data_IF_192552364597
#
_entry.id   IF_192552364597
#
_cell.length_a   1.000
_cell.length_b   1.000
_cell.length_c   1.000
_cell.angle_alpha   90.00
_cell.angle_beta   90.00
_cell.angle_gamma   90.00
#
_symmetry.space_group_name_H-M   'P 1'
#
loop_
_entity.id
_entity.type
_entity.pdbx_description
1 polymer ?
#
# COMPACT_ATOMS: atom_id res chain seq x y z
N UNK A 1 -40.82 6.36 38.38
CA UNK A 1 -40.72 8.17 38.59
C UNK A 1 -38.94 7.34 38.37
N UNK A 2 -38.14 7.97 37.62
CA UNK A 2 -38.27 8.90 36.17
C UNK A 2 -37.19 8.04 35.75
N UNK A 3 -37.37 7.42 34.03
CA UNK A 3 -36.53 7.39 32.70
C UNK A 3 -35.91 8.82 32.96
N UNK A 4 -34.64 8.52 32.41
CA UNK A 4 -34.06 9.77 31.48
C UNK A 4 -32.21 10.22 32.04
N UNK A 5 -31.38 8.79 31.51
CA UNK A 5 -30.02 9.21 31.62
C UNK A 5 -29.56 8.03 30.36
N UNK A 6 -29.89 8.10 29.28
CA UNK A 6 -29.07 7.33 28.96
C UNK A 6 -28.94 7.77 27.20
N UNK A 7 -28.45 9.34 26.59
CA UNK A 7 -28.18 9.50 24.64
C UNK A 7 -27.36 10.19 25.40
N UNK A 8 -26.33 10.70 25.92
CA UNK A 8 -25.08 11.49 25.59
C UNK A 8 -23.47 11.14 25.36
N UNK A 9 -23.45 9.78 25.30
CA UNK A 9 -22.09 9.23 25.21
C UNK A 9 -21.76 8.87 23.66
N UNK A 10 -23.17 8.73 22.44
CA UNK A 10 -22.44 8.48 21.45
C UNK A 10 -21.83 9.66 20.30
N UNK A 11 -22.21 11.03 20.75
CA UNK A 11 -21.32 11.98 20.09
C UNK A 11 -20.42 12.75 20.67
N UNK A 12 -19.05 12.48 21.36
CA UNK A 12 -18.27 13.10 21.81
C UNK A 12 -16.97 12.79 20.89
N UNK A 13 -17.10 11.90 19.87
CA UNK A 13 -15.97 11.04 19.21
C UNK A 13 -16.00 11.52 17.85
N UNK A 14 -17.09 12.06 17.45
CA UNK A 14 -16.74 12.96 16.57
C UNK A 14 -16.42 14.44 16.26
N UNK A 15 -16.81 14.79 17.92
CA UNK A 15 -16.26 16.16 17.70
C UNK A 15 -15.13 16.51 17.71
N UNK A 16 -13.86 15.92 17.89
CA UNK A 16 -12.69 16.01 17.98
C UNK A 16 -11.31 16.00 16.68
N UNK A 17 -12.80 16.29 15.39
CA UNK A 17 -12.43 16.39 14.17
C UNK A 17 -13.08 18.09 13.99
N UNK A 18 -13.88 18.59 14.78
CA UNK A 18 -14.29 19.71 13.99
C UNK A 18 -13.50 21.09 14.68
N UNK A 19 -12.15 20.65 13.85
CA UNK A 19 -11.37 22.21 14.75
C UNK A 19 -10.30 22.42 13.38
N UNK A 20 -10.69 22.38 12.17
CA UNK A 20 -10.23 22.79 11.05
C UNK A 20 -11.00 23.00 10.23
N UNK A 21 -11.41 24.13 9.23
CA UNK A 21 -11.77 24.35 8.15
C UNK A 21 -11.27 23.36 6.82
N UNK A 22 -12.20 22.68 5.91
CA UNK A 22 -11.33 21.98 4.95
C UNK A 22 -10.83 20.87 4.76
N UNK A 23 -10.98 19.75 5.38
CA UNK A 23 -10.06 18.35 5.42
C UNK A 23 -11.07 18.13 3.84
N UNK A 24 -10.94 19.18 2.60
CA UNK A 24 -10.92 18.21 1.67
C UNK A 24 -10.86 16.97 1.36
N UNK A 25 -11.77 16.37 1.14
CA UNK A 25 -11.97 14.74 1.09
C UNK A 25 -10.71 14.36 -0.16
N UNK A 26 -9.68 14.18 0.42
CA UNK A 26 -8.67 13.66 -0.37
C UNK A 26 -9.38 13.01 -1.69
N UNK A 27 -8.99 13.23 -2.94
CA UNK A 27 -9.34 12.31 -4.17
C UNK A 27 -8.42 11.15 -4.50
N UNK A 28 -8.29 10.06 -4.98
CA UNK A 28 -7.53 9.02 -5.01
C UNK A 28 -7.12 8.99 -6.63
N UNK A 29 -6.03 8.47 -6.89
CA UNK A 29 -5.11 8.99 -8.42
C UNK A 29 -4.73 7.48 -8.82
N UNK A 30 -5.47 7.10 -10.04
CA UNK A 30 -4.63 5.80 -10.09
C UNK A 30 -3.65 6.19 -11.89
N UNK A 31 -2.55 6.27 -12.23
CA UNK A 31 -1.46 6.02 -12.92
C UNK A 31 -1.60 5.13 -13.68
N UNK A 32 -1.85 4.67 -15.25
CA UNK A 32 -2.38 3.75 -15.71
C UNK A 32 -1.08 4.31 -16.96
N UNK A 33 -0.21 2.84 -17.27
CA UNK A 33 0.70 2.62 -18.04
C UNK A 33 -0.14 3.52 -19.85
N UNK A 34 1.26 4.21 -20.49
CA UNK A 34 0.38 5.14 -21.87
C UNK A 34 0.46 3.55 -22.98
N UNK A 35 -0.22 3.63 -23.93
CA UNK A 35 -0.01 3.50 -24.68
C UNK A 35 0.65 3.74 -25.90
N UNK A 36 1.81 2.83 -26.13
CA UNK A 36 2.79 2.65 -27.16
C UNK A 36 2.63 2.72 -28.52
N UNK A 37 1.74 3.63 -29.08
CA UNK A 37 1.67 3.21 -30.67
C UNK A 37 2.48 3.27 -31.43
N UNK A 38 2.45 1.89 -32.46
CA UNK A 38 3.77 1.29 -33.39
C UNK A 38 5.11 1.50 -32.79
N UNK A 39 4.96 1.13 -31.63
CA UNK A 39 6.48 1.05 -30.79
C UNK A 39 6.57 -0.17 -30.61
N UNK A 40 8.09 -0.68 -31.07
CA UNK A 40 7.98 -2.18 -30.84
C UNK A 40 9.71 -2.16 -30.35
N UNK A 41 9.89 -3.42 -30.14
CA UNK A 41 11.69 -3.98 -29.65
C UNK A 41 11.81 -2.69 -28.29
N UNK A 42 13.01 -2.36 -28.23
CA UNK A 42 13.53 -1.08 -27.56
C UNK A 42 12.75 -0.06 -26.94
N UNK A 43 11.50 0.07 -27.34
CA UNK A 43 11.19 1.83 -27.32
C UNK A 43 9.59 1.07 -26.57
N UNK A 44 9.22 0.01 -26.56
CA UNK A 44 8.09 -0.37 -25.97
C UNK A 44 8.28 0.01 -24.43
N UNK A 45 9.05 -0.15 -23.56
CA UNK A 45 9.16 0.28 -22.19
C UNK A 45 8.50 2.06 -21.87
N UNK A 46 8.77 2.85 -22.97
CA UNK A 46 8.14 4.17 -22.60
C UNK A 46 7.02 4.22 -22.12
N UNK A 47 6.13 3.74 -22.67
CA UNK A 47 5.16 3.97 -21.77
C UNK A 47 4.46 3.89 -20.50
N UNK A 48 5.30 2.42 -19.84
CA UNK A 48 5.37 2.22 -18.62
C UNK A 48 6.33 3.66 -17.74
N UNK A 49 7.62 3.75 -18.84
CA UNK A 49 8.29 5.08 -18.44
C UNK A 49 7.51 6.36 -17.83
N UNK A 50 6.70 6.57 -18.77
CA UNK A 50 6.01 7.77 -18.66
C UNK A 50 4.86 7.67 -17.41
N UNK A 51 4.29 6.45 -17.15
CA UNK A 51 3.72 6.30 -16.14
C UNK A 51 4.44 5.90 -14.50
N UNK A 52 5.84 5.72 -14.31
CA UNK A 52 6.59 5.98 -13.07
C UNK A 52 7.07 7.06 -13.39
N UNK A 53 7.49 7.94 -13.91
CA UNK A 53 7.52 9.48 -14.07
C UNK A 53 6.54 10.04 -13.11
N UNK A 54 5.64 9.63 -13.89
CA UNK A 54 4.22 10.18 -13.38
C UNK A 54 3.76 10.16 -11.72
N UNK A 55 4.36 8.21 -11.34
CA UNK A 55 4.10 7.88 -10.53
C UNK A 55 5.11 8.57 -9.36
N UNK A 56 6.47 8.56 -9.58
CA UNK A 56 7.62 9.18 -8.38
C UNK A 56 6.85 10.88 -8.40
N UNK A 57 6.34 11.56 -9.35
CA UNK A 57 6.27 13.04 -9.51
C UNK A 57 5.04 13.14 -8.29
N UNK A 58 3.55 12.78 -8.68
CA UNK A 58 2.78 12.91 -8.14
C UNK A 58 2.44 12.34 -6.44
N UNK A 59 3.54 11.57 -5.89
CA UNK A 59 3.93 11.21 -4.54
C UNK A 59 4.62 12.69 -3.94
N UNK A 60 4.87 13.59 -4.45
CA UNK A 60 5.41 15.00 -4.31
C UNK A 60 4.63 15.73 -3.75
N UNK A 61 3.54 15.19 -4.03
CA UNK A 61 2.27 16.51 -3.86
C UNK A 61 0.87 16.15 -3.47
N UNK A 62 0.35 16.93 -2.03
CA UNK A 62 -0.84 16.20 -1.05
C UNK A 62 -2.31 16.23 -1.64
N UNK A 63 -2.41 16.71 -2.86
CA UNK A 63 -3.86 16.66 -3.47
C UNK A 63 -4.60 15.70 -3.74
N UNK A 64 -3.57 14.40 -3.86
CA UNK A 64 -4.11 13.11 -4.38
C UNK A 64 -3.60 11.68 -3.57
N UNK A 65 -4.01 10.96 -3.14
CA UNK A 65 -3.56 9.80 -2.38
C UNK A 65 -3.15 8.52 -3.88
N UNK A 66 -2.46 8.13 -4.10
CA UNK A 66 -2.21 7.46 -5.01
C UNK A 66 -2.67 5.88 -4.84
N UNK A 67 -3.34 5.16 -6.18
CA UNK A 67 -3.63 4.29 -5.99
C UNK A 67 -2.38 3.10 -6.45
N UNK A 68 -1.95 2.17 -5.84
CA UNK A 68 -0.61 1.22 -6.05
C UNK A 68 -1.14 0.51 -7.69
N UNK A 69 -0.14 0.30 -8.32
CA UNK A 69 0.00 0.40 -9.67
C UNK A 69 0.18 -1.38 -9.67
N UNK A 70 0.95 -1.83 -8.81
CA UNK A 70 0.46 -3.16 -8.84
C UNK A 70 -0.94 -3.72 -8.77
N UNK A 71 -2.00 -3.11 -8.66
CA UNK A 71 -3.54 -3.37 -8.09
C UNK A 71 -4.09 -3.50 -10.04
N UNK A 72 -3.43 -2.83 -10.57
CA UNK A 72 -3.64 -2.87 -11.91
C UNK A 72 -3.46 -3.94 -12.91
N UNK A 73 -2.16 -5.29 -12.74
CA UNK A 73 -2.43 -6.45 -12.80
C UNK A 73 -3.72 -7.16 -13.39
N UNK A 74 -4.55 -6.93 -12.56
CA UNK A 74 -6.06 -7.74 -12.58
C UNK A 74 -6.89 -7.34 -14.13
N UNK A 75 -6.53 -5.64 -14.34
CA UNK A 75 -6.83 -5.54 -15.51
C UNK A 75 -6.53 -5.01 -16.52
N UNK A 76 -5.00 -5.79 -16.68
CA UNK A 76 -4.42 -5.71 -18.09
C UNK A 76 -5.01 -6.55 -19.10
N UNK A 77 -5.49 -6.17 -20.45
CA UNK A 77 -5.63 -6.16 -21.84
C UNK A 77 -4.54 -6.21 -21.93
N UNK A 78 -4.44 -7.73 -22.95
CA UNK A 78 -3.59 -8.20 -23.62
C UNK A 78 -3.05 -6.89 -25.15
N UNK A 79 -4.20 -6.48 -25.09
CA UNK A 79 -4.49 -5.71 -26.61
C UNK A 79 -4.03 -3.94 -26.01
N UNK A 80 -3.63 -3.79 -24.59
CA UNK A 80 -3.63 -2.68 -23.90
C UNK A 80 -4.62 -1.80 -23.23
N UNK A 81 -4.42 -0.77 -23.32
CA UNK A 81 -5.34 0.27 -22.43
C UNK A 81 -6.40 0.78 -23.19
N UNK A 82 -7.77 0.37 -23.56
CA UNK A 82 -8.46 1.52 -24.24
C UNK A 82 -9.52 2.05 -22.80
N UNK A 83 -10.28 3.09 -23.21
CA UNK A 83 -10.69 4.16 -22.98
C UNK A 83 -11.67 3.34 -22.02
N UNK A 84 -12.51 2.27 -22.35
CA UNK A 84 -13.15 1.32 -21.56
C UNK A 84 -12.29 0.42 -20.31
N UNK A 85 -11.26 0.04 -20.74
CA UNK A 85 -10.66 -0.88 -19.66
C UNK A 85 -9.86 0.01 -18.82
N UNK A 86 -9.51 1.33 -19.35
CA UNK A 86 -9.40 2.37 -18.00
C UNK A 86 -10.48 2.41 -17.41
N UNK A 87 -11.24 2.76 -17.82
CA UNK A 87 -13.13 2.97 -16.46
C UNK A 87 -13.52 1.87 -16.06
N UNK A 88 -13.33 0.80 -16.19
CA UNK A 88 -13.30 -0.82 -15.81
C UNK A 88 -12.43 -0.81 -14.68
N UNK A 89 -10.85 -0.21 -14.59
CA UNK A 89 -9.79 -0.54 -14.03
C UNK A 89 -10.08 0.64 -12.85
N UNK A 90 -11.04 1.89 -12.72
CA UNK A 90 -10.97 3.50 -12.14
C UNK A 90 -12.22 2.80 -11.33
N UNK A 91 -13.49 1.98 -11.74
CA UNK A 91 -14.41 1.90 -11.38
C UNK A 91 -14.20 0.91 -10.14
N UNK A 92 -13.54 -0.03 -10.82
CA UNK A 92 -13.06 -1.36 -9.93
C UNK A 92 -12.02 -0.86 -8.98
N UNK A 93 -11.57 -0.31 -9.18
CA UNK A 93 -9.89 0.35 -8.13
C UNK A 93 -10.82 1.38 -6.81
N UNK A 94 -11.85 1.79 -7.30
CA UNK A 94 -12.56 3.19 -6.81
C UNK A 94 -11.43 4.26 -6.47
N UNK A 95 -11.08 4.76 -7.31
CA UNK A 95 -10.49 5.69 -7.72
C UNK A 95 -11.14 6.82 -8.47
N UNK A 96 -10.74 8.27 -8.37
CA UNK A 96 -11.66 9.21 -8.20
C UNK A 96 -11.10 9.98 -9.64
N UNK A 97 -9.84 9.80 -9.96
CA UNK A 97 -9.31 10.22 -11.17
C UNK A 97 -7.84 9.30 -11.99
N UNK A 98 -8.16 8.45 -12.76
CA UNK A 98 -7.31 8.35 -13.78
C UNK A 98 -6.98 9.13 -14.81
N UNK A 99 -4.99 9.30 -14.86
CA UNK A 99 -3.84 9.70 -15.71
C UNK A 99 -3.71 8.60 -16.73
N UNK A 100 -3.86 9.22 -17.88
CA UNK A 100 -3.09 7.73 -18.69
C UNK A 100 -2.47 8.70 -20.00
N UNK A 101 -2.48 7.99 -21.40
CA UNK A 101 -2.26 8.65 -22.83
C UNK A 101 -2.12 7.50 -23.61
N UNK A 102 -1.43 8.35 -24.37
CA UNK A 102 -0.55 7.42 -25.79
C UNK A 102 0.86 8.58 -25.93
N UNK A 103 1.34 7.50 -26.26
CA UNK A 103 2.89 8.07 -26.89
C UNK A 103 3.29 7.35 -28.16
N UNK A 104 3.53 8.24 -28.91
CA UNK A 104 4.08 7.85 -30.82
C UNK A 104 5.61 8.35 -30.64
N UNK A 105 6.42 7.21 -31.72
CA UNK A 105 7.56 8.70 -32.47
C UNK A 105 7.15 9.12 -33.68
N UNK A 106 7.34 10.16 -34.24
CA UNK A 106 7.28 10.60 -35.24
C UNK A 106 9.14 10.79 -35.90
N UNK A 107 9.44 11.12 -37.23
CA UNK A 107 11.01 10.72 -37.47
C UNK A 107 12.06 11.37 -36.83
N UNK A 108 11.60 12.01 -35.69
CA UNK A 108 12.82 12.79 -35.35
C UNK A 108 12.04 13.29 -33.55
N UNK A 109 10.86 13.58 -32.95
CA UNK A 109 10.43 13.61 -32.01
C UNK A 109 9.04 12.35 -31.57
N UNK A 110 8.99 12.97 -29.93
CA UNK A 110 8.46 11.76 -29.50
C UNK A 110 6.76 13.11 -29.05
N UNK A 111 6.36 12.28 -29.45
CA UNK A 111 4.72 12.59 -29.48
C UNK A 111 3.68 12.27 -28.16
N UNK A 112 3.53 12.81 -27.32
CA UNK A 112 2.66 12.18 -26.04
C UNK A 112 1.45 13.02 -25.90
N UNK A 113 0.26 12.44 -26.04
CA UNK A 113 -0.99 12.69 -25.95
C UNK A 113 -1.51 12.50 -24.71
N UNK A 114 -1.15 13.09 -23.28
CA UNK A 114 -2.22 13.14 -21.42
C UNK A 114 -3.45 12.95 -21.92
N UNK A 115 -4.22 12.11 -21.52
CA UNK A 115 -5.45 12.33 -20.92
C UNK A 115 -5.67 11.91 -19.39
N UNK A 116 -7.09 12.42 -18.93
CA UNK A 116 -7.79 11.87 -17.56
C UNK A 116 -8.83 11.36 -17.74
N UNK A 117 -8.89 10.72 -17.04
CA UNK A 117 -10.95 10.87 -16.50
C UNK A 117 -10.81 10.92 -15.02
N UNK A 118 -12.14 11.65 -14.66
CA UNK A 118 -12.68 12.00 -13.42
C UNK A 118 -14.02 11.50 -13.17
N UNK A 119 -14.47 10.54 -12.24
CA UNK A 119 -15.31 9.96 -11.99
C UNK A 119 -16.60 10.98 -10.59
N UNK A 120 -15.32 12.28 -10.28
CA UNK A 120 -16.58 12.80 -9.24
C UNK A 120 -17.36 14.05 -9.98
N UNK A 121 -18.67 13.75 -10.23
CA UNK A 121 -19.53 14.62 -10.83
C UNK A 121 -19.52 14.66 -12.08
N UNK A 122 -19.44 13.32 -12.90
CA UNK A 122 -19.46 13.22 -13.93
C UNK A 122 -19.26 11.79 -14.43
N UNK A 123 -19.88 11.94 -16.33
CA UNK A 123 -20.50 9.96 -16.79
C UNK A 123 -19.02 9.85 -16.62
N UNK A 124 -17.65 9.89 -16.66
CA UNK A 124 -16.69 9.92 -16.92
C UNK A 124 -15.86 9.38 -18.26
N UNK A 125 -16.04 10.72 -18.85
CA UNK A 125 -15.37 10.23 -20.29
C UNK A 125 -13.94 11.06 -20.02
N UNK A 126 -13.14 10.33 -20.83
CA UNK A 126 -11.76 11.11 -21.05
C UNK A 126 -11.83 12.26 -21.72
N UNK A 127 -10.38 13.26 -20.69
CA UNK A 127 -10.42 14.53 -20.96
C UNK A 127 -9.01 14.27 -21.66
N UNK A 128 -8.92 15.36 -22.68
CA UNK A 128 -7.46 15.17 -24.33
C UNK A 128 -6.97 16.55 -23.21
N UNK A 129 -5.48 16.28 -22.96
CA UNK A 129 -4.81 17.75 -22.74
C UNK A 129 -4.14 17.96 -23.84
N UNK A 130 -3.31 18.92 -23.63
CA UNK A 130 -2.94 19.73 -24.90
C UNK A 130 -1.65 18.58 -25.46
N UNK A 131 -1.15 18.49 -26.89
CA UNK A 131 -0.20 17.41 -27.47
C UNK A 131 1.20 17.74 -26.56
N UNK A 132 1.96 17.43 -26.23
CA UNK A 132 3.27 17.39 -25.99
C UNK A 132 4.38 17.11 -26.97
N UNK A 133 5.09 17.91 -27.72
CA UNK A 133 6.20 17.35 -28.42
C UNK A 133 7.67 17.31 -28.31
N UNK A 134 8.09 16.60 -28.53
CA UNK A 134 9.45 16.61 -27.77
C UNK A 134 10.49 15.80 -28.47
N UNK A 135 11.84 16.73 -28.80
CA UNK A 135 12.88 16.10 -29.27
C UNK A 135 13.02 14.75 -29.08
N UNK A 136 13.68 14.01 -29.63
CA UNK A 136 14.17 12.57 -29.42
C UNK A 136 15.35 12.56 -28.48
N UNK A 137 16.01 13.56 -28.38
CA UNK A 137 17.19 13.57 -27.06
C UNK A 137 16.89 14.15 -26.12
N UNK A 138 15.37 14.70 -25.83
CA UNK A 138 15.05 15.95 -24.52
C UNK A 138 13.78 14.64 -23.77
N UNK A 139 13.27 13.17 -24.26
CA UNK A 139 12.67 12.50 -23.64
C UNK A 139 11.86 13.00 -22.50
N UNK A 140 12.81 12.92 -21.61
CA UNK A 140 13.06 13.23 -20.18
C UNK A 140 12.34 14.10 -19.48
N UNK A 141 13.18 15.42 -20.36
CA UNK A 141 12.46 16.95 -19.97
C UNK A 141 11.09 17.52 -21.10
N UNK A 142 10.63 16.48 -21.71
CA UNK A 142 9.05 16.54 -21.97
C UNK A 142 8.50 15.64 -20.99
N UNK A 143 9.32 14.47 -19.90
CA UNK A 143 8.46 13.83 -19.30
C UNK A 143 8.35 14.68 -17.76
N UNK A 144 9.26 15.54 -17.68
CA UNK A 144 9.19 15.96 -16.30
C UNK A 144 8.02 17.66 -16.24
N UNK A 145 7.42 18.23 -17.71
CA UNK A 145 6.28 18.74 -17.86
C UNK A 145 5.28 17.93 -17.46
N UNK A 146 4.76 16.73 -17.63
CA UNK A 146 3.64 16.15 -17.49
C UNK A 146 2.76 16.16 -16.10
N UNK A 147 3.74 16.59 -15.24
CA UNK A 147 3.12 16.32 -13.53
C UNK A 147 1.94 17.72 -13.28
N UNK A 148 3.02 18.74 -13.52
CA UNK A 148 2.02 19.67 -13.50
C UNK A 148 0.99 20.66 -14.69
N UNK A 149 0.97 19.71 -15.95
CA UNK A 149 0.15 19.87 -16.61
C UNK A 149 -1.34 19.31 -16.01
N UNK A 150 -0.96 18.01 -15.70
CA UNK A 150 -2.29 17.29 -15.42
C UNK A 150 -2.62 17.74 -14.14
N UNK A 151 -2.09 18.34 -12.84
CA UNK A 151 -2.53 19.03 -11.58
C UNK A 151 -2.93 20.07 -11.99
N UNK A 152 -2.89 20.86 -12.96
CA UNK A 152 -3.18 22.54 -13.17
C UNK A 152 -4.73 21.82 -14.17
N UNK A 153 -4.73 20.65 -15.10
CA UNK A 153 -5.93 20.31 -15.95
C UNK A 153 -7.47 20.07 -14.96
N UNK A 154 -6.66 19.13 -13.81
CA UNK A 154 -7.50 19.07 -12.53
C UNK A 154 -7.98 20.19 -11.67
N UNK A 155 -7.45 20.88 -11.64
CA UNK A 155 -7.75 22.15 -10.70
C UNK A 155 -6.80 22.45 -9.55
N UNK A 156 -5.69 21.92 -9.27
CA UNK A 156 -4.82 21.97 -8.62
C UNK A 156 -3.95 22.91 -8.57
N UNK A 157 -3.98 24.30 -7.67
CA UNK A 157 -3.00 25.26 -7.07
C UNK A 157 -1.62 24.70 -7.04
N UNK A 158 -0.61 24.97 -7.63
CA UNK A 158 0.70 24.79 -8.28
C UNK A 158 1.73 25.89 -7.76
N UNK A 159 2.37 25.83 -6.55
CA UNK A 159 3.52 27.37 -6.32
C UNK A 159 4.67 26.87 -7.38
N UNK A 160 5.54 27.58 -7.51
CA UNK A 160 7.11 27.85 -8.42
C UNK A 160 7.91 26.10 -7.97
N UNK A 161 7.46 26.25 -6.69
CA UNK A 161 8.62 25.31 -5.68
C UNK A 161 7.67 23.66 -6.30
N UNK A 162 6.34 23.76 -6.34
CA UNK A 162 5.55 22.57 -6.36
C UNK A 162 6.14 22.01 -8.01
N UNK A 163 6.12 22.50 -8.85
CA UNK A 163 6.46 22.57 -10.35
C UNK A 163 7.85 21.94 -10.51
N UNK A 164 8.91 22.80 -9.49
CA UNK A 164 10.25 22.23 -9.77
C UNK A 164 10.25 21.24 -9.30
N UNK A 165 9.61 20.59 -8.10
CA UNK A 165 9.87 19.38 -7.06
C UNK A 165 9.52 18.80 -8.14
N UNK A 166 8.02 18.78 -8.70
CA UNK A 166 7.37 17.53 -9.13
C UNK A 166 8.34 17.19 -10.77
N UNK A 167 8.59 18.18 -11.35
CA UNK A 167 9.57 18.22 -12.47
C UNK A 167 11.06 17.15 -11.84
N UNK A 168 11.50 17.62 -10.99
CA UNK A 168 12.42 17.10 -11.00
C UNK A 168 12.09 15.24 -10.17
N UNK A 169 11.10 15.50 -10.09
CA UNK A 169 10.96 13.50 -9.69
C UNK A 169 10.56 12.50 -10.78
N UNK A 170 9.99 13.54 -11.55
CA UNK A 170 9.51 13.12 -13.26
C UNK A 170 10.38 12.57 -13.90
N UNK A 171 11.91 13.07 -13.79
CA UNK A 171 13.26 13.22 -14.27
C UNK A 171 14.25 12.69 -13.02
N UNK A 172 13.84 11.99 -12.48
CA UNK A 172 15.12 11.63 -11.76
C UNK A 172 16.40 11.10 -11.92
N UNK A 173 17.15 10.96 -13.47
CA UNK A 173 18.16 10.69 -13.76
C UNK A 173 18.36 11.58 -15.24
N UNK A 174 19.23 12.02 -15.84
CA UNK A 174 19.97 12.41 -16.97
C UNK A 174 19.79 11.62 -18.34
N UNK A 175 19.66 10.58 -17.49
CA UNK A 175 20.58 9.45 -18.50
C UNK A 175 19.33 8.63 -19.19
N UNK A 176 18.36 8.69 -19.97
CA UNK A 176 17.19 7.49 -20.74
C UNK A 176 17.63 6.69 -20.97
N UNK A 177 18.97 5.97 -20.58
CA UNK A 177 19.25 4.57 -20.72
C UNK A 177 19.43 4.01 -19.23
N UNK A 178 19.64 5.15 -18.05
CA UNK A 178 19.68 4.75 -16.99
C UNK A 178 18.01 4.31 -16.07
N UNK A 179 17.17 5.74 -17.39
CA UNK A 179 16.16 5.71 -16.93
C UNK A 179 15.14 4.05 -17.33
N UNK A 180 15.67 3.50 -18.33
CA UNK A 180 14.83 2.58 -19.28
C UNK A 180 15.42 1.50 -18.16
N UNK A 181 16.42 1.63 -17.94
CA UNK A 181 16.99 0.32 -17.06
C UNK A 181 16.19 0.51 -15.51
N UNK A 182 15.92 1.43 -15.12
CA UNK A 182 15.04 1.48 -14.01
C UNK A 182 13.58 0.96 -14.09
N UNK A 183 13.24 1.46 -14.96
CA UNK A 183 11.86 1.18 -15.68
C UNK A 183 11.40 -0.30 -15.57
N UNK A 184 12.46 -0.74 -16.65
CA UNK A 184 11.96 -1.93 -16.66
C UNK A 184 12.98 -3.23 -15.60
N UNK A 185 13.24 -2.85 -14.55
CA UNK A 185 13.86 -3.03 -13.13
C UNK A 185 12.71 -2.83 -12.56
N UNK A 186 11.48 -1.95 -11.94
CA UNK A 186 10.54 -1.82 -11.76
C UNK A 186 9.30 -3.02 -12.24
N UNK A 187 9.44 -2.99 -13.57
CA UNK A 187 8.77 -4.13 -14.23
C UNK A 187 8.93 -5.19 -13.40
N UNK A 188 9.88 -5.79 -13.53
CA UNK A 188 10.97 -7.09 -13.18
C UNK A 188 10.12 -7.39 -11.65
N UNK A 189 10.47 -6.68 -10.96
CA UNK A 189 10.16 -6.32 -9.48
C UNK A 189 8.49 -6.78 -9.10
N UNK A 190 7.99 -6.31 -10.06
CA UNK A 190 5.98 -6.41 -9.98
C UNK A 190 5.72 -7.68 -10.59
N UNK A 191 6.52 -8.64 -10.78
CA UNK A 191 6.16 -9.81 -10.83
C UNK A 191 5.92 -10.93 -9.72
N UNK A 192 6.72 -10.03 -8.69
CA UNK A 192 6.46 -11.15 -7.19
C UNK A 192 7.33 -11.95 -6.79
N UNK A 193 8.10 -12.75 -7.52
CA UNK A 193 8.95 -14.06 -8.02
C UNK A 193 10.10 -13.58 -7.44
N UNK A 194 10.80 -14.49 -6.92
CA UNK A 194 12.16 -14.48 -6.59
C UNK A 194 13.20 -14.40 -8.32
N UNK A 195 12.47 -14.97 -9.03
CA UNK A 195 13.44 -14.75 -10.54
C UNK A 195 13.02 -13.42 -10.96
N UNK A 196 11.85 -12.99 -10.38
CA UNK A 196 11.47 -11.13 -11.01
C UNK A 196 12.87 -9.90 -9.96
N UNK A 197 12.67 -10.48 -9.22
CA UNK A 197 13.10 -9.43 -7.55
C UNK A 197 15.12 -9.70 -7.99
N UNK A 198 15.53 -11.12 -8.46
CA UNK A 198 16.90 -11.44 -9.11
C UNK A 198 16.83 -10.58 -10.67
N UNK A 199 15.98 -10.74 -11.62
CA UNK A 199 16.42 -9.42 -12.47
C UNK A 199 16.02 -8.32 -12.16
N UNK A 200 15.30 -7.86 -11.60
CA UNK A 200 15.06 -6.38 -11.21
C UNK A 200 16.38 -6.10 -10.30
N UNK A 201 17.17 -6.63 -9.82
CA UNK A 201 18.51 -6.49 -8.88
C UNK A 201 19.64 -6.16 -10.00
N UNK A 202 19.69 -6.94 -11.16
CA UNK A 202 20.86 -6.60 -12.24
C UNK A 202 20.57 -5.13 -12.64
N UNK A 203 19.27 -5.11 -13.12
CA UNK A 203 18.49 -3.83 -14.19
C UNK A 203 19.18 -2.71 -13.29
N UNK A 204 18.52 -2.17 -12.12
CA UNK A 204 18.91 -1.33 -10.93
C UNK A 204 20.23 -1.48 -11.01
N UNK A 205 21.23 -2.37 -10.44
CA UNK A 205 22.49 -1.95 -10.54
C UNK A 205 23.42 -1.39 -12.11
N UNK A 206 22.89 -1.95 -12.83
CA UNK A 206 23.33 -1.49 -13.91
C UNK A 206 22.69 -0.20 -14.46
N UNK A 207 21.77 0.02 -13.75
CA UNK A 207 21.19 1.96 -14.25
C UNK A 207 21.74 2.58 -12.99
N UNK A 208 22.60 2.15 -11.89
CA UNK A 208 23.42 2.62 -11.05
C UNK A 208 24.28 2.89 -11.54
N UNK A 209 25.51 2.07 -12.06
CA UNK A 209 26.01 1.96 -13.43
C UNK A 209 26.38 3.05 -14.24
N UNK A 210 25.14 3.41 -14.86
CA UNK A 210 25.35 3.96 -15.87
C UNK A 210 25.15 5.86 -15.06
N UNK A 211 24.53 5.94 -13.99
CA UNK A 211 24.47 7.07 -13.41
C UNK A 211 24.47 6.55 -11.24
N UNK A 212 25.42 6.91 -11.23
CA UNK A 212 25.52 6.96 -9.90
C UNK A 212 24.78 7.91 -8.65
N UNK A 213 24.34 9.01 -9.21
CA UNK A 213 23.75 9.80 -8.53
C UNK A 213 21.96 9.20 -8.56
N UNK A 214 21.81 8.33 -9.54
CA UNK A 214 20.49 8.29 -9.53
C UNK A 214 20.03 7.39 -8.14
N UNK A 215 19.52 8.51 -7.46
CA UNK A 215 18.82 8.22 -5.77
C UNK A 215 17.54 7.02 -5.70
N UNK A 216 16.37 6.90 -7.06
CA UNK A 216 15.55 6.51 -6.46
C UNK A 216 15.67 5.05 -7.51
N UNK A 217 16.99 5.01 -8.13
CA UNK A 217 16.81 3.77 -8.80
C UNK A 217 18.14 2.74 -7.49
N UNK A 218 18.97 3.42 -6.68
CA UNK A 218 19.41 3.01 -5.49
C UNK A 218 18.95 2.43 -4.25
N UNK A 219 17.32 3.51 -3.79
CA UNK A 219 16.44 3.23 -3.08
C UNK A 219 15.64 1.81 -3.71
N UNK A 220 15.42 1.69 -4.85
CA UNK A 220 14.48 0.81 -5.39
C UNK A 220 15.27 -1.04 -5.61
N UNK A 221 16.71 -0.88 -5.56
CA UNK A 221 17.51 -1.60 -5.49
C UNK A 221 17.51 -2.53 -3.83
N UNK A 222 17.03 -1.36 -2.97
CA UNK A 222 17.17 -1.52 -1.58
C UNK A 222 15.98 -2.58 -0.86
N UNK A 223 14.95 -2.13 -2.03
CA UNK A 223 13.48 -2.48 -1.67
C UNK A 223 13.45 -3.66 -1.97
N UNK A 224 14.29 -4.51 -3.63
CA UNK A 224 14.55 -5.62 -4.07
C UNK A 224 15.08 -6.30 -3.07
N UNK A 225 16.60 -5.81 -2.56
CA UNK A 225 16.86 -6.70 -1.46
C UNK A 225 16.60 -7.33 -0.07
N UNK A 226 15.37 -6.03 0.24
CA UNK A 226 14.65 -6.27 1.38
C UNK A 226 13.42 -7.76 0.64
N UNK A 227 13.03 -7.64 -0.19
CA UNK A 227 11.90 -8.36 -0.99
C UNK A 227 12.49 -9.66 -1.05
N UNK A 228 14.08 -10.15 -1.23
CA UNK A 228 15.13 -11.00 -1.29
C UNK A 228 15.43 -11.85 0.23
N UNK A 229 15.32 -11.05 0.85
CA UNK A 229 15.20 -11.62 2.54
C UNK A 229 16.73 -10.93 2.67
N UNK A 230 17.77 -9.81 1.93
CA UNK A 230 18.68 -9.60 2.22
C UNK A 230 18.95 -8.76 3.08
N UNK A 231 18.26 -8.09 4.02
CA UNK A 231 18.38 -7.30 4.96
C UNK A 231 19.78 -6.37 4.93
N UNK A 232 20.93 -6.62 4.96
CA UNK A 232 22.47 -6.13 5.21
C UNK A 232 22.32 -5.29 3.74
N UNK A 233 22.22 -5.65 2.63
CA UNK A 233 22.36 -5.23 1.70
C UNK A 233 21.06 -4.07 1.56
N UNK A 234 19.99 -4.28 1.88
CA UNK A 234 18.67 -3.10 1.82
C UNK A 234 19.43 -2.15 2.55
N UNK A 235 19.39 -2.29 3.71
CA UNK A 235 20.29 -0.97 4.81
C UNK A 235 21.27 -0.32 4.02
N UNK A 236 22.49 -1.06 3.69
CA UNK A 236 23.38 -0.68 2.65
C UNK A 236 22.89 0.23 1.61
N UNK A 237 21.79 0.15 1.23
CA UNK A 237 21.44 0.66 -0.39
C UNK A 237 20.82 1.82 0.34
N UNK A 238 19.62 1.58 1.02
CA UNK A 238 18.63 2.65 1.94
C UNK A 238 19.88 4.09 2.58
N UNK A 239 20.93 3.48 3.29
CA UNK A 239 22.22 4.35 4.00
C UNK A 239 22.70 5.50 2.27
N UNK A 240 22.99 3.96 1.28
CA UNK A 240 23.58 4.93 0.30
C UNK A 240 22.65 6.12 -0.61
N UNK A 241 21.18 5.73 -0.24
CA UNK A 241 20.13 6.53 -0.89
C UNK A 241 20.17 8.12 -0.31
N UNK A 242 19.96 7.61 1.21
CA UNK A 242 20.15 8.87 2.17
C UNK A 242 21.63 9.66 2.09
N UNK A 243 22.53 9.25 1.44
CA UNK A 243 23.45 10.19 1.15
C UNK A 243 23.70 10.79 -0.01
N UNK A 244 22.98 10.17 -0.77
CA UNK A 244 23.17 10.86 -1.94
C UNK A 244 22.31 11.91 -2.36
N UNK A 245 20.63 11.43 -1.73
CA UNK A 245 19.85 12.46 -1.70
C UNK A 245 19.23 12.80 0.49
N UNK A 246 19.97 13.28 1.20
CA UNK A 246 19.50 13.50 2.46
C UNK A 246 17.64 14.04 2.41
N UNK A 247 17.46 14.27 1.40
CA UNK A 247 15.98 14.86 1.45
C UNK A 247 14.97 14.16 1.22
N UNK A 248 15.21 12.90 0.66
CA UNK A 248 14.32 12.18 -0.42
C UNK A 248 13.99 11.07 1.27
N UNK A 249 12.35 11.09 1.50
CA UNK A 249 11.43 10.60 2.64
C UNK A 249 11.95 8.78 2.72
N UNK A 250 11.76 8.43 0.85
CA UNK A 250 11.40 6.80 0.99
C UNK A 250 12.37 5.77 2.08
N UNK A 251 13.98 6.12 1.53
CA UNK A 251 14.97 5.40 2.51
C UNK A 251 15.08 5.61 3.75
N UNK A 252 14.32 6.47 4.62
CA UNK A 252 14.12 6.75 5.69
C UNK A 252 13.16 6.00 6.22
N UNK A 253 11.94 5.59 5.79
CA UNK A 253 11.08 5.34 5.87
C UNK A 253 11.34 3.58 5.86
N UNK A 254 11.80 3.15 4.86
CA UNK A 254 12.70 1.92 4.97
C UNK A 254 13.56 1.31 5.10
N UNK A 255 14.26 2.39 6.05
CA UNK A 255 15.44 2.07 6.99
C UNK A 255 14.19 1.73 9.02
N UNK A 256 13.16 2.35 8.23
CA UNK A 256 12.46 2.62 9.51
C UNK A 256 12.12 1.45 9.96
N UNK A 257 11.26 0.21 8.81
CA UNK A 257 10.93 -0.83 8.40
C UNK A 257 11.78 -2.47 8.68
N UNK A 258 13.04 -1.77 8.61
CA UNK A 258 14.39 -2.19 8.11
C UNK A 258 14.54 -2.66 9.97
N UNK A 259 14.38 -1.53 11.04
CA UNK A 259 14.53 -1.08 12.18
C UNK A 259 13.70 -2.29 13.08
N UNK A 260 12.25 -2.09 12.88
CA UNK A 260 10.95 -2.66 13.09
C UNK A 260 10.88 -4.02 13.14
N UNK A 261 11.47 -4.31 12.08
CA UNK A 261 11.31 -5.55 12.20
C UNK A 261 12.33 -6.78 12.37
N UNK A 262 13.91 -5.56 13.17
CA UNK A 262 14.96 -6.64 13.38
C UNK A 262 14.70 -7.22 14.47
N UNK A 263 15.31 -7.99 15.44
CA UNK A 263 15.15 -9.24 16.28
C UNK A 263 15.24 -8.46 17.18
N UNK A 264 16.74 -7.84 17.62
CA UNK A 264 16.84 -6.47 18.47
C UNK A 264 15.83 -5.82 18.87
N UNK A 265 14.77 -5.37 18.67
CA UNK A 265 13.73 -4.39 18.94
C UNK A 265 13.99 -3.40 18.44
N UNK A 266 15.27 -2.79 17.76
CA UNK A 266 15.19 -1.28 17.90
C UNK A 266 14.14 -0.44 17.24
N UNK A 267 13.43 -0.46 18.43
CA UNK A 267 12.10 0.63 18.06
C UNK A 267 12.36 2.16 18.19
N UNK A 268 13.41 2.68 18.75
CA UNK A 268 13.72 4.26 18.87
C UNK A 268 14.19 4.32 17.49
N UNK A 269 15.23 3.53 16.93
CA UNK A 269 15.91 3.78 15.79
C UNK A 269 14.31 4.15 14.53
N UNK A 270 13.74 2.82 14.55
CA UNK A 270 12.43 2.98 13.51
C UNK A 270 11.98 4.32 13.78
N UNK A 271 11.29 4.65 15.08
CA UNK A 271 10.60 6.64 15.28
C UNK A 271 11.68 6.87 15.08
N UNK A 272 12.70 6.83 15.46
CA UNK A 272 13.82 8.52 14.73
C UNK A 272 14.05 8.11 13.09
N UNK A 273 13.93 6.77 12.49
CA UNK A 273 13.75 6.72 11.04
C UNK A 273 12.70 7.26 10.42
N UNK A 274 11.55 7.17 11.03
CA UNK A 274 9.94 7.55 10.26
C UNK A 274 9.98 8.63 10.83
N UNK A 275 10.35 9.13 12.05
CA UNK A 275 10.00 10.79 12.26
C UNK A 275 10.50 11.69 11.51
N UNK A 276 12.11 10.99 10.90
CA UNK A 276 12.70 12.09 9.72
C UNK A 276 11.95 11.60 8.34
N UNK A 277 11.33 10.55 8.49
CA UNK A 277 10.61 10.41 6.75
C UNK A 277 9.47 11.62 6.83
N UNK A 278 8.52 11.72 7.97
CA UNK A 278 7.71 12.15 7.59
C UNK A 278 7.79 14.19 8.16
N UNK A 279 9.32 14.44 8.57
CA UNK A 279 10.10 15.64 8.95
C UNK A 279 9.82 16.71 7.19
N UNK A 280 10.57 15.74 6.37
CA UNK A 280 10.36 15.65 5.34
C UNK A 280 9.41 15.57 4.03
N UNK A 281 8.34 15.07 4.11
CA UNK A 281 7.33 14.74 3.82
C UNK A 281 5.98 14.78 4.66
N UNK A 282 5.57 15.58 5.45
CA UNK A 282 4.58 16.16 6.57
C UNK A 282 3.26 15.09 6.34
N UNK A 283 3.10 14.72 5.19
CA UNK A 283 1.70 14.06 4.75
C UNK A 283 2.17 12.48 4.27
N UNK A 284 3.23 12.10 4.45
CA UNK A 284 3.82 10.55 4.18
C UNK A 284 3.01 9.58 5.05
N UNK A 285 1.49 9.26 4.89
CA UNK A 285 0.77 8.14 5.46
C UNK A 285 1.19 7.06 5.72
N UNK A 286 2.01 6.25 4.88
CA UNK A 286 3.18 5.17 5.14
C UNK A 286 3.92 5.80 6.51
N UNK A 287 4.62 6.56 6.35
CA UNK A 287 5.59 6.61 7.61
C UNK A 287 4.97 6.85 9.01
N UNK A 288 3.87 7.88 9.21
CA UNK A 288 3.15 7.43 10.06
C UNK A 288 2.33 6.18 10.16
N UNK A 289 1.71 5.44 9.57
CA UNK A 289 1.77 4.05 9.93
C UNK A 289 3.05 3.06 10.63
N UNK A 290 3.87 3.61 9.97
CA UNK A 290 5.11 3.09 11.10
C UNK A 290 5.82 3.23 11.96
N UNK A 291 5.21 4.53 12.30
CA UNK A 291 5.70 5.41 13.37
C UNK A 291 4.48 4.95 14.73
N UNK A 292 3.41 4.64 13.69
CA UNK A 292 2.52 3.72 15.08
C UNK A 292 2.65 2.40 14.83
N UNK A 293 3.07 1.90 14.25
CA UNK A 293 3.84 0.31 14.26
C UNK A 293 4.49 0.42 15.30
N UNK A 294 5.68 1.09 15.35
CA UNK A 294 7.17 1.23 16.04
C UNK A 294 6.97 1.97 17.53
N UNK A 295 5.60 2.33 18.27
CA UNK A 295 5.20 2.84 19.33
C UNK A 295 4.57 2.14 19.65
N UNK A 296 3.61 1.57 19.00
CA UNK A 296 2.34 0.24 19.83
C UNK A 296 3.68 -0.94 19.94
N UNK A 297 4.57 -1.24 19.53
CA UNK A 297 5.40 -2.32 19.64
C UNK A 297 6.73 -1.99 21.02
N UNK A 298 6.83 -0.52 21.24
CA UNK A 298 6.75 -0.05 22.28
C UNK A 298 6.39 0.33 23.90
N UNK A 299 5.11 0.08 23.55
CA UNK A 299 4.14 -0.18 24.32
C UNK A 299 3.55 1.49 24.20
N UNK A 300 3.79 2.11 23.57
CA UNK A 300 3.23 3.60 23.40
C UNK A 300 1.86 3.80 23.04
N UNK A 301 1.06 3.16 23.00
CA UNK A 301 -0.53 2.99 22.91
C UNK A 301 -1.05 4.14 22.54
N UNK A 302 -1.19 5.64 23.16
CA UNK A 302 -1.50 6.86 22.75
C UNK A 302 -0.97 7.11 22.00
N UNK A 303 0.30 6.86 21.87
CA UNK A 303 1.09 7.89 20.50
C UNK A 303 0.98 6.73 19.15
N UNK A 304 0.50 5.61 19.51
CA UNK A 304 0.66 4.81 18.47
C UNK A 304 -0.97 5.13 17.94
N UNK A 305 -2.00 5.28 18.19
CA UNK A 305 -3.25 5.63 18.04
C UNK A 305 -3.07 7.01 17.27
N UNK A 306 -2.52 8.32 17.97
CA UNK A 306 -2.18 9.29 16.94
C UNK A 306 -1.61 9.25 16.31
N UNK A 307 -0.61 8.51 15.80
CA UNK A 307 0.27 8.31 14.48
C UNK A 307 -0.86 7.68 13.35
N UNK A 308 -1.38 6.67 13.70
CA UNK A 308 -2.33 6.44 12.57
C UNK A 308 -3.65 7.33 12.07
N UNK A 309 -4.26 8.33 13.32
CA UNK A 309 -4.89 9.04 12.81
C UNK A 309 -4.16 10.02 12.22
N UNK A 310 -2.95 10.62 12.15
CA UNK A 310 -2.38 11.29 11.46
C UNK A 310 -2.45 10.53 9.89
N UNK A 311 -1.97 9.28 9.82
CA UNK A 311 -1.60 8.45 8.70
C UNK A 311 -3.20 8.72 7.72
N UNK A 312 -4.26 8.74 8.34
CA UNK A 312 -5.78 8.31 8.38
C UNK A 312 -6.34 9.89 7.61
N UNK A 313 -5.34 10.88 7.79
CA UNK A 313 -5.74 12.23 7.46
C UNK A 313 -4.92 12.18 6.00
N UNK A 314 -4.27 11.48 6.27
CA UNK A 314 -3.19 11.96 4.75
C UNK A 314 -3.87 10.81 3.69
N UNK A 315 -4.07 9.70 4.12
CA UNK A 315 -4.46 8.72 3.06
C UNK A 315 -5.57 7.83 4.06
N UNK A 316 -7.13 8.35 4.13
CA UNK A 316 -8.06 7.76 4.46
C UNK A 316 -8.90 6.30 3.50
N UNK A 317 -8.18 6.39 2.74
CA UNK A 317 -8.38 4.82 2.00
C UNK A 317 -7.47 3.88 2.05
N UNK A 318 -6.36 3.23 2.86
CA UNK A 318 -5.91 2.73 3.32
C UNK A 318 -6.54 1.39 4.17
N UNK A 319 -7.13 0.29 3.75
CA UNK A 319 -7.70 -0.80 5.14
C UNK A 319 -6.44 -1.24 6.51
N UNK A 320 -5.12 -1.19 5.86
CA UNK A 320 -4.25 -1.88 7.12
C UNK A 320 -4.23 -0.46 7.94
N UNK A 321 -4.81 0.69 8.13
CA UNK A 321 -4.98 1.52 9.13
C UNK A 321 -5.75 1.58 9.84
N UNK A 322 -7.10 1.34 9.09
CA UNK A 322 -8.29 0.90 10.08
C UNK A 322 -8.46 -0.52 10.59
N UNK A 323 -7.56 -1.49 9.90
CA UNK A 323 -7.64 -2.58 10.88
C UNK A 323 -6.43 -2.11 12.25
N UNK A 324 -5.53 -1.87 11.87
CA UNK A 324 -4.12 -1.40 13.09
C UNK A 324 -5.09 -0.98 14.38
N UNK A 325 -5.44 0.38 13.63
CA UNK A 325 -6.80 1.02 15.14
C UNK A 325 -7.78 -0.42 15.60
N UNK A 326 -8.12 -0.52 14.61
CA UNK A 326 -9.48 -1.81 15.17
C UNK A 326 -8.61 -2.80 16.66
N UNK A 327 -7.42 -3.11 16.28
CA UNK A 327 -6.55 -4.16 16.69
C UNK A 327 -5.98 -3.24 18.26
N UNK A 328 -5.82 -2.24 18.22
CA UNK A 328 -5.50 -1.48 19.44
C UNK A 328 -6.41 -1.14 20.22
N UNK A 329 -7.24 -0.83 19.42
CA UNK A 329 -8.97 -0.50 20.29
C UNK A 329 -9.28 -1.56 21.05
N UNK A 330 -9.39 -3.00 20.75
CA UNK A 330 -9.46 -3.99 21.04
C UNK A 330 -8.61 -4.40 22.24
N UNK A 331 -7.14 -4.56 21.58
CA UNK A 331 -6.34 -5.55 22.55
C UNK A 331 -5.95 -4.74 24.23
N UNK A 332 -5.76 -2.78 23.73
CA UNK A 332 -5.50 -2.09 24.10
C UNK A 332 -6.00 -1.42 25.41
N UNK A 333 -6.84 -1.23 24.58
CA UNK A 333 -8.25 0.42 25.24
C UNK A 333 -9.60 -0.98 25.80
N UNK A 334 -9.83 -1.92 25.24
CA UNK A 334 -10.81 -2.90 25.65
C UNK A 334 -12.12 -1.99 24.87
N UNK A 335 -12.25 -1.03 23.94
CA UNK A 335 -13.01 -0.21 22.85
C UNK A 335 -13.53 -0.73 21.95
N UNK A 336 -14.53 -2.18 22.39
CA UNK A 336 -15.06 -3.04 21.87
C UNK A 336 -15.34 -2.38 20.46
N UNK A 337 -16.58 -1.14 20.45
CA UNK A 337 -17.93 -0.71 19.47
C UNK A 337 -16.39 0.11 18.26
N UNK A 338 -15.88 0.57 18.57
CA UNK A 338 -14.34 1.73 18.08
C UNK A 338 -13.41 0.48 17.20
N UNK A 339 -13.62 -0.93 17.73
CA UNK A 339 -12.55 -1.94 17.26
C UNK A 339 -13.37 -2.39 16.27
N UNK A 340 -14.91 -2.81 16.02
CA UNK A 340 -16.05 -3.28 15.56
C UNK A 340 -15.99 -2.35 14.07
N UNK A 341 -16.37 -1.07 14.54
CA UNK A 341 -16.02 0.18 13.83
C UNK A 341 -14.87 0.15 12.64
N UNK A 342 -13.75 0.12 12.91
CA UNK A 342 -12.82 0.32 12.54
C UNK A 342 -12.05 -0.88 11.54
N UNK A 343 -12.73 -2.31 11.93
CA UNK A 343 -12.06 -3.81 11.12
C UNK A 343 -13.20 -3.38 10.11
N UNK A 344 -14.72 -3.11 10.14
CA UNK A 344 -15.68 -2.57 9.51
C UNK A 344 -15.46 -1.95 8.33
N UNK A 345 -15.03 -0.78 8.76
CA UNK A 345 -14.28 0.35 7.84
C UNK A 345 -13.35 -0.11 7.04
N UNK A 346 -12.42 -1.67 7.53
CA UNK A 346 -11.09 -2.02 6.30
C UNK A 346 -11.61 -2.77 5.86
N UNK A 347 -12.59 -3.17 5.81
CA UNK A 347 -13.56 -4.60 5.22
C UNK A 347 -14.52 -3.53 4.03
N UNK A 348 -14.76 -2.45 4.13
CA UNK A 348 -15.58 -1.44 3.45
C UNK A 348 -14.57 -1.09 2.08
N UNK A 349 -12.90 -0.81 2.29
CA UNK A 349 -12.08 -0.67 1.59
C UNK A 349 -11.36 -1.69 1.03
N UNK A 350 -11.53 -3.01 1.65
CA UNK A 350 -10.76 -4.06 1.24
C UNK A 350 -12.09 -5.49 1.67
N UNK A 351 -12.41 -5.64 1.07
CA UNK A 351 -13.23 -6.49 1.43
C UNK A 351 -12.94 -8.17 1.73
N UNK A 352 -11.20 -8.37 1.02
CA UNK A 352 -10.33 -9.40 1.26
C UNK A 352 -8.95 -9.34 1.68
N UNK A 353 -9.58 -8.38 2.90
CA UNK A 353 -8.50 -7.86 3.75
C UNK A 353 -8.49 -8.79 4.65
N UNK A 354 -7.56 -10.03 5.00
CA UNK A 354 -7.84 -11.16 5.74
C UNK A 354 -7.64 -10.81 7.19
N UNK A 355 -6.67 -9.95 7.79
CA UNK A 355 -6.07 -9.52 9.15
C UNK A 355 -7.83 -8.81 9.06
N UNK A 356 -8.41 -8.01 8.75
CA UNK A 356 -9.52 -7.45 8.70
C UNK A 356 -10.94 -8.26 9.59
N UNK A 357 -10.80 -9.61 8.86
CA UNK A 357 -11.90 -10.48 9.15
C UNK A 357 -11.22 -11.51 10.42
N UNK A 358 -9.88 -11.37 10.65
CA UNK A 358 -9.59 -12.00 12.04
C UNK A 358 -10.08 -11.30 12.91
N UNK A 359 -9.44 -10.02 13.19
CA UNK A 359 -9.21 -9.14 14.07
C UNK A 359 -11.24 -8.54 14.80
N UNK A 360 -12.02 -8.75 13.22
CA UNK A 360 -13.31 -8.84 13.58
C UNK A 360 -13.73 -10.09 14.44
N UNK A 361 -13.50 -11.60 13.69
CA UNK A 361 -13.55 -12.54 14.75
C UNK A 361 -13.57 -12.44 16.01
N UNK A 362 -12.17 -11.82 16.63
CA UNK A 362 -11.66 -12.33 17.82
C UNK A 362 -12.44 -11.02 18.49
N UNK A 363 -13.01 -10.04 17.90
CA UNK A 363 -13.71 -9.39 18.74
C UNK A 363 -15.16 -9.95 19.04
N UNK A 364 -16.01 -10.29 17.65
CA UNK A 364 -17.13 -11.08 18.07
C UNK A 364 -16.97 -12.64 19.15
N UNK A 365 -16.05 -13.36 19.10
CA UNK A 365 -15.35 -14.06 19.64
C UNK A 365 -15.36 -14.06 21.58
N UNK A 366 -14.82 -13.17 21.78
CA UNK A 366 -14.49 -12.12 22.95
C UNK A 366 -15.85 -12.15 23.50
N UNK A 367 -16.91 -11.44 22.65
CA UNK A 367 -18.27 -11.26 23.25
C UNK A 367 -18.96 -12.36 23.63
N UNK A 368 -18.72 -13.66 22.96
CA UNK A 368 -19.62 -14.64 22.79
C UNK A 368 -20.42 -14.48 21.62
N UNK A 369 -20.11 -13.80 21.14
CA UNK A 369 -21.05 -14.16 19.40
C UNK A 369 -20.39 -14.95 18.66
N UNK A 370 -20.19 -16.36 19.01
CA UNK A 370 -19.64 -17.44 18.27
C UNK A 370 -20.16 -17.76 16.88
N UNK A 371 -21.61 -17.27 16.08
CA UNK A 371 -21.92 -17.67 14.93
C UNK A 371 -21.13 -16.70 14.03
N UNK A 372 -21.22 -14.84 14.74
CA UNK A 372 -20.55 -14.12 14.23
C UNK A 372 -18.94 -14.06 13.87
N UNK A 373 -18.40 -14.53 14.81
CA UNK A 373 -17.17 -15.12 14.70
C UNK A 373 -16.70 -16.02 13.43
N UNK A 374 -17.53 -17.13 13.95
CA UNK A 374 -17.52 -18.16 12.74
C UNK A 374 -17.18 -17.52 11.42
N UNK A 375 -18.37 -16.63 11.09
CA UNK A 375 -18.80 -16.51 9.67
C UNK A 375 -17.45 -15.41 9.65
N UNK A 376 -16.49 -14.85 10.61
CA UNK A 376 -15.32 -13.43 9.49
C UNK A 376 -14.11 -15.24 9.58
N UNK A 377 -14.11 -15.78 10.60
CA UNK A 377 -13.12 -16.71 10.34
C UNK A 377 -13.03 -17.62 9.25
N UNK A 378 -14.64 -18.08 8.51
CA UNK A 378 -14.09 -18.42 7.75
C UNK A 378 -14.39 -17.58 6.39
N UNK A 379 -14.77 -16.50 5.89
CA UNK A 379 -14.11 -15.37 5.06
C UNK A 379 -12.76 -15.69 4.68
N UNK A 380 -12.00 -15.23 6.15
CA UNK A 380 -10.39 -15.79 6.12
C UNK A 380 -9.53 -16.84 6.02
N UNK A 381 -10.60 -17.77 5.78
CA UNK A 381 -10.06 -19.74 5.53
C UNK A 381 -10.36 -19.48 4.11
N UNK A 382 -11.47 -18.99 3.52
CA UNK A 382 -11.95 -18.62 1.82
C UNK A 382 -10.94 -17.92 1.26
N UNK A 383 -10.74 -16.70 1.92
CA UNK A 383 -9.51 -15.81 1.27
C UNK A 383 -8.15 -15.87 1.12
N UNK A 384 -7.90 -17.10 2.21
CA UNK A 384 -6.36 -17.55 2.55
C UNK A 384 -6.38 -19.15 3.24
N UNK A 385 -6.43 -19.92 2.00
CA UNK A 385 -6.97 -21.40 2.72
C UNK A 385 -5.57 -21.89 3.41
N UNK A 386 -4.39 -21.24 3.49
CA UNK A 386 -2.99 -21.44 4.05
C UNK A 386 -2.85 -20.89 5.08
N UNK A 387 -3.78 -19.63 5.41
CA UNK A 387 -3.57 -18.93 7.00
C UNK A 387 -3.68 -20.02 7.91
N UNK A 388 -2.25 -19.77 9.07
CA UNK A 388 -2.51 -21.00 9.75
C UNK A 388 -3.43 -20.57 11.24
N UNK A 389 -3.24 -19.03 11.05
CA UNK A 389 -3.79 -18.68 12.40
C UNK A 389 -5.60 -18.45 12.22
N UNK A 390 -5.90 -18.42 10.81
CA UNK A 390 -7.82 -18.50 10.71
C UNK A 390 -8.07 -19.58 10.71
N UNK A 391 -7.33 -21.01 10.18
CA UNK A 391 -7.91 -22.20 10.54
C UNK A 391 -7.57 -22.64 12.00
N UNK A 392 -6.67 -21.97 12.82
CA UNK A 392 -7.06 -22.08 14.23
C UNK A 392 -7.95 -21.38 14.90
N UNK A 393 -8.65 -20.51 14.73
CA UNK A 393 -9.45 -19.22 15.47
C UNK A 393 -10.36 -20.50 15.11
N UNK A 394 -11.24 -20.46 13.50
CA UNK A 394 -12.00 -20.67 13.08
C UNK A 394 -12.24 -22.28 14.15
N UNK A 395 -11.43 -23.60 14.05
CA UNK A 395 -11.47 -24.43 14.76
C UNK A 395 -11.49 -24.60 16.65
N UNK A 396 -10.99 -22.93 16.72
CA UNK A 396 -11.02 -23.16 18.58
C UNK A 396 -12.71 -22.36 18.69
N UNK A 397 -12.73 -22.01 17.77
CA UNK A 397 -14.33 -21.14 18.21
C UNK A 397 -15.25 -22.19 17.72
N UNK A 398 -15.22 -23.29 16.83
CA UNK A 398 -16.05 -24.00 16.76
C UNK A 398 -16.62 -25.13 18.18
N UNK A 399 -15.17 -25.40 18.88
CA UNK A 399 -15.13 -25.99 20.06
C UNK A 399 -16.61 -25.49 21.44
N UNK A 400 -16.67 -23.94 21.00
CA UNK A 400 -18.27 -23.79 22.01
C UNK A 400 -19.30 -23.99 20.93
N UNK A 401 -19.67 -24.41 19.90
CA UNK A 401 -20.52 -24.47 19.03
C UNK A 401 -21.27 -25.03 18.96
N UNK A 402 -19.86 -26.46 18.03
CA UNK A 402 -20.30 -27.37 17.55
C UNK A 402 -18.77 -28.20 17.90
N UNK A 403 -19.05 -29.48 19.33
CA UNK A 403 -17.13 -29.81 19.27
C UNK A 403 -17.43 -31.05 18.14
N UNK A 404 -18.29 -31.66 17.70
CA UNK A 404 -17.90 -32.73 16.51
C UNK A 404 -17.25 -32.22 15.38
N UNK A 405 -17.72 -30.35 14.69
CA UNK A 405 -17.16 -30.32 13.95
C UNK A 405 -15.63 -29.95 13.92
N UNK A 406 -15.34 -29.26 15.34
CA UNK A 406 -13.93 -28.95 16.09
C UNK A 406 -12.50 -30.10 15.91
N UNK A 407 -13.51 -31.11 15.74
CA UNK A 407 -12.37 -32.23 15.33
C UNK A 407 -11.62 -32.09 14.15
N UNK A 408 -13.20 -32.17 13.05
CA UNK A 408 -12.11 -31.58 11.59
C UNK A 408 -11.80 -30.87 11.63
N UNK A 409 -11.48 -29.55 12.45
CA UNK A 409 -10.72 -28.38 11.83
C UNK A 409 -9.54 -28.51 12.40
N UNK A 410 -9.61 -29.03 13.79
CA UNK A 410 -8.29 -29.21 14.47
C UNK A 410 -7.14 -29.92 13.45
N UNK A 411 -8.00 -31.30 12.38
CA UNK A 411 -7.49 -32.35 11.93
C UNK A 411 -6.49 -31.13 10.92
N UNK A 412 -7.68 -30.57 10.39
CA UNK A 412 -7.24 -29.73 8.91
C UNK A 412 -6.02 -28.50 9.48
N UNK A 413 -6.20 -28.37 10.66
CA UNK A 413 -4.95 -27.41 11.22
C UNK A 413 -3.38 -27.83 11.06
N UNK A 414 -3.43 -28.81 11.86
CA UNK A 414 -2.51 -29.96 12.31
C UNK A 414 -1.95 -30.47 11.05
N UNK A 415 -2.65 -30.65 10.00
CA UNK A 415 -2.01 -31.90 8.37
C UNK A 415 -1.36 -30.23 8.18
N UNK A 416 -1.68 -28.89 8.61
CA UNK A 416 -1.30 -27.60 7.26
C UNK A 416 0.08 -27.22 7.76
N UNK A 417 -0.23 -26.71 9.40
CA UNK A 417 0.90 -26.42 10.59
C UNK A 417 1.66 -26.95 10.61
N UNK A 418 1.93 -28.26 10.61
CA UNK A 418 2.86 -29.33 11.28
C UNK A 418 3.87 -29.02 9.91
N UNK A 419 3.52 -28.42 8.82
CA UNK A 419 4.60 -28.10 7.42
C UNK A 419 5.37 -27.01 7.98
N UNK A 420 4.90 -26.50 8.54
CA UNK A 420 5.30 -24.82 8.54
C UNK A 420 5.89 -24.61 10.26
N UNK A 421 7.25 -24.96 9.95
CA UNK A 421 8.27 -24.51 11.30
C UNK A 421 7.85 -23.34 12.84
N UNK A 422 7.51 -22.79 11.82
CA UNK A 422 6.96 -21.61 12.94
C UNK A 422 5.26 -21.88 13.81
N UNK A 423 5.28 -22.54 13.05
CA UNK A 423 3.78 -23.23 13.92
C UNK A 423 3.73 -24.43 15.03
N UNK A 424 5.44 -24.66 15.26
CA UNK A 424 5.27 -26.05 16.13
C UNK A 424 4.49 -26.19 17.20
N UNK A 425 4.56 -24.95 18.32
CA UNK A 425 4.01 -25.11 19.02
C UNK A 425 2.85 -25.15 18.85
N UNK A 426 2.41 -24.11 17.98
CA UNK A 426 0.74 -23.98 18.16
C UNK A 426 0.16 -25.42 17.88
N UNK A 427 1.39 -26.53 16.69
CA UNK A 427 0.44 -27.87 16.39
C UNK A 427 0.84 -28.59 18.02
N UNK A 428 1.09 -28.74 18.90
CA UNK A 428 1.48 -29.07 20.18
C UNK A 428 0.14 -28.51 20.90
N UNK A 429 -0.12 -27.55 20.81
CA UNK A 429 -1.14 -26.95 21.65
C UNK A 429 -2.68 -27.36 21.21
N UNK A 430 -3.21 -27.66 19.66
CA UNK A 430 -3.53 -28.00 18.81
C UNK A 430 -3.86 -29.57 19.01
N UNK A 431 -3.06 -30.42 19.11
CA UNK A 431 -3.06 -31.82 19.57
C UNK A 431 -3.92 -32.28 20.71
N UNK A 432 -2.99 -31.27 21.94
CA UNK A 432 -4.02 -31.35 23.07
C UNK A 432 -5.50 -31.10 23.34
N UNK A 433 -5.80 -30.18 22.40
CA UNK A 433 -7.09 -29.53 22.03
C UNK A 433 -8.00 -30.91 21.35
N UNK A 434 -7.74 -31.47 20.18
CA UNK A 434 -8.03 -32.43 19.62
C UNK A 434 -8.39 -33.65 20.66
N UNK A 435 -6.98 -34.28 21.20
CA UNK A 435 -7.22 -35.39 21.92
C UNK A 435 -8.63 -34.67 23.30
N UNK A 436 -8.43 -34.04 24.30
CA UNK A 436 -9.35 -33.37 25.01
C UNK A 436 -11.15 -33.89 24.33
N UNK A 437 -10.98 -33.39 22.65
CA UNK A 437 -12.25 -32.87 22.43
C UNK A 437 -12.85 -34.41 22.13
N UNK A 438 -12.07 -35.59 21.59
CA UNK A 438 -12.71 -36.71 21.10
C UNK A 438 -12.01 -37.89 22.90
N UNK A 439 -12.26 -37.27 23.93
CA UNK A 439 -12.44 -37.68 24.58
C UNK A 439 -14.08 -37.21 25.47
N UNK A 440 -14.56 -36.54 25.13
CA UNK A 440 -15.91 -35.76 25.64
C UNK A 440 -17.07 -36.23 24.62
N UNK A 441 -16.54 -36.75 23.47
CA UNK A 441 -17.45 -37.07 22.66
C UNK A 441 -17.65 -38.79 22.80
N UNK A 442 -16.97 -39.12 23.12
CA UNK A 442 -17.51 -40.70 23.74
C UNK A 442 -18.50 -40.50 24.81
#
# INVERSE_FOLDING_TARGET
MSRTRSLALGAIILGGLAGSADAAVKRSMLVIPFETLALAGEEAWIGDGVAEALTLAFVQHSAFVQIDRARLRAFVDPQGWSAASVLQAVRALHADVAVFGDVRRDATSWVIRPRYVELTGGAGEPVSLDELVVADGELLDGLAKLPALYLRALKVTLTADDVARLAGAARPTGSPRAFHLFVSGRLAALKGSQEGYETAGDLLARAIDIDSTFVVAQYSLGVVHQALGNRWKAAAQFRASTQLDPRYPEPYKALGDLFLAAPRRLYDQAIEAYAKAIELRPFYADAYVGLGDAKAAKGDVDGAIAAYQKALVHNPLNPRMHASLGKIYFAEKGLYYEAVGAYKRALDLDPAFVDAHLGLGEVYEDKGLYKEAIGEYQKAVELDDKHPGARYNLAAVYEKVDPTEAVSLWERYIDLASQLPSEKDWVDVARQHLHKLRGQIK
#
